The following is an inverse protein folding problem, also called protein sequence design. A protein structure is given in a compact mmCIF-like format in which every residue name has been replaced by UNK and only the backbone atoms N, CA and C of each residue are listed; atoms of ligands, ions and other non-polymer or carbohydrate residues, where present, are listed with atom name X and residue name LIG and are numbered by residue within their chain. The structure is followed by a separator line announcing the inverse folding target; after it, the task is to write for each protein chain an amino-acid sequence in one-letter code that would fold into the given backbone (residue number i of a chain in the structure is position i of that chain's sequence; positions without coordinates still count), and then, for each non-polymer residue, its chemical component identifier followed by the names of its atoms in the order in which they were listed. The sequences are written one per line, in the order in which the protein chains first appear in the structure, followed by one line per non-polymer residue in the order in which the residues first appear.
data_IF_566436689373
#
_entry.id   IF_566436689373
#
_cell.length_a   1.000
_cell.length_b   1.000
_cell.length_c   1.000
_cell.angle_alpha   90.00
_cell.angle_beta   90.00
_cell.angle_gamma   90.00
#
_symmetry.space_group_name_H-M   'P 1'
#
loop_
_entity.id
_entity.type
_entity.pdbx_description
1 polymer ?
#
# COMPACT_ATOMS: atom_id res chain seq x y z
N UNK A 1 30.62 19.34 75.06
CA UNK A 1 29.95 20.79 73.54
C UNK A 1 29.56 20.11 72.68
N UNK A 2 28.13 19.52 72.39
CA UNK A 2 27.92 19.21 71.42
C UNK A 2 26.92 20.48 70.69
N UNK A 3 27.02 20.80 68.97
CA UNK A 3 26.46 21.76 68.83
C UNK A 3 25.41 21.30 67.43
N UNK A 4 24.30 21.49 67.63
CA UNK A 4 22.93 20.86 66.99
C UNK A 4 22.97 21.27 65.36
N UNK A 5 23.05 20.48 64.52
CA UNK A 5 22.76 20.66 62.97
C UNK A 5 21.58 21.07 62.85
N UNK A 6 21.08 22.03 62.01
CA UNK A 6 20.25 22.80 61.88
C UNK A 6 19.80 21.93 60.35
N UNK A 7 18.98 21.15 59.88
CA UNK A 7 18.47 20.80 58.55
C UNK A 7 17.92 21.84 58.31
N UNK A 8 18.48 22.38 57.24
CA UNK A 8 17.79 23.35 56.55
C UNK A 8 17.20 22.26 55.01
N UNK A 9 15.21 22.67 55.63
CA UNK A 9 14.14 22.13 54.48
C UNK A 9 14.19 22.45 53.38
N UNK A 10 14.98 22.14 52.19
CA UNK A 10 14.86 22.67 50.41
C UNK A 10 13.57 22.26 50.41
N UNK A 11 12.54 23.20 50.38
CA UNK A 11 11.29 23.14 49.79
C UNK A 11 11.58 23.23 47.94
N UNK A 12 11.45 22.34 47.69
CA UNK A 12 11.72 21.95 46.15
C UNK A 12 10.49 22.52 45.66
N UNK A 13 10.69 23.46 44.83
CA UNK A 13 9.74 23.91 43.91
C UNK A 13 9.25 23.27 42.92
N UNK A 14 8.38 21.50 42.76
CA UNK A 14 8.40 21.18 41.65
C UNK A 14 7.51 21.97 41.08
N UNK A 15 7.82 22.50 40.13
CA UNK A 15 7.73 23.38 39.19
C UNK A 15 6.89 22.65 38.03
N UNK A 16 6.10 21.68 38.14
CA UNK A 16 5.35 20.63 36.97
C UNK A 16 5.22 21.79 35.82
N UNK A 17 6.38 21.80 34.68
CA UNK A 17 6.06 21.89 33.31
C UNK A 17 4.71 21.22 33.07
N UNK A 18 3.66 22.19 33.07
CA UNK A 18 2.39 21.80 32.34
C UNK A 18 2.80 21.37 30.82
N UNK A 19 3.38 20.52 30.18
CA UNK A 19 3.56 20.40 28.90
C UNK A 19 2.32 20.53 28.42
N UNK A 20 1.89 22.17 27.60
CA UNK A 20 0.83 22.39 26.87
C UNK A 20 0.88 21.51 25.60
N UNK A 21 -0.05 20.40 25.49
CA UNK A 21 -0.62 19.31 24.64
C UNK A 21 -1.72 20.26 23.86
N UNK A 22 -1.03 20.77 22.77
CA UNK A 22 -1.79 21.81 21.99
C UNK A 22 -3.02 20.83 21.80
N UNK A 23 -4.38 21.35 22.15
CA UNK A 23 -5.80 21.04 21.93
C UNK A 23 -6.31 21.16 20.74
N UNK A 24 -6.24 19.97 19.48
CA UNK A 24 -6.38 20.56 18.39
C UNK A 24 -7.45 20.97 17.71
N UNK A 25 -7.72 22.23 18.17
CA UNK A 25 -8.90 23.38 17.92
C UNK A 25 -10.14 22.65 16.82
N UNK A 26 -10.88 22.42 16.35
CA UNK A 26 -12.04 22.40 15.22
C UNK A 26 -11.70 23.14 13.75
N UNK A 27 -11.18 24.12 13.75
CA UNK A 27 -10.08 24.81 12.81
C UNK A 27 -8.99 24.16 12.40
N UNK A 28 -8.51 23.79 13.37
CA UNK A 28 -6.90 22.64 12.87
C UNK A 28 -7.75 21.48 11.98
N UNK A 29 -8.39 20.79 12.52
CA UNK A 29 -9.36 19.74 11.71
C UNK A 29 -9.26 19.93 10.31
N UNK A 30 -10.25 21.14 10.13
CA UNK A 30 -11.01 21.54 8.93
C UNK A 30 -9.81 22.20 7.76
N UNK A 31 -8.43 22.93 8.31
CA UNK A 31 -7.38 23.23 7.63
C UNK A 31 -6.79 22.04 7.17
N UNK A 32 -7.00 21.30 8.33
CA UNK A 32 -5.70 19.62 7.59
C UNK A 32 -6.27 19.02 6.33
N UNK A 33 -7.83 19.11 5.74
CA UNK A 33 -8.70 18.79 4.73
C UNK A 33 -8.77 19.88 3.95
N UNK A 34 -8.74 21.16 4.20
CA UNK A 34 -9.00 22.35 3.37
C UNK A 34 -7.84 22.50 2.60
N UNK A 35 -6.81 22.90 3.27
CA UNK A 35 -5.56 23.04 2.21
C UNK A 35 -5.29 21.86 1.04
N UNK A 36 -4.76 20.82 1.25
CA UNK A 36 -4.78 19.75 0.31
C UNK A 36 -6.09 19.63 -0.60
N UNK A 37 -7.04 20.01 -0.55
CA UNK A 37 -8.11 20.14 -1.24
C UNK A 37 -8.08 21.43 -1.93
N UNK A 38 -8.29 22.44 -1.38
CA UNK A 38 -6.95 24.20 -1.99
C UNK A 38 -6.16 23.84 -2.84
N UNK A 39 -5.16 23.20 -2.65
CA UNK A 39 -3.98 23.40 -3.78
C UNK A 39 -4.28 22.40 -5.12
N UNK A 40 -5.17 21.08 -4.86
CA UNK A 40 -5.67 20.57 -6.06
C UNK A 40 -6.50 21.46 -7.05
N UNK A 41 -7.27 22.07 -6.06
CA UNK A 41 -7.94 23.04 -6.89
C UNK A 41 -7.24 23.81 -7.89
N UNK A 42 -6.28 24.49 -7.27
CA UNK A 42 -5.49 25.75 -7.57
C UNK A 42 -4.29 25.38 -8.65
N UNK A 43 -3.41 23.55 -8.76
CA UNK A 43 -2.65 23.19 -9.72
C UNK A 43 -3.98 22.88 -10.56
N UNK A 44 -5.34 22.27 -10.64
CA UNK A 44 -6.09 22.42 -11.52
C UNK A 44 -6.88 23.75 -12.40
N UNK A 45 -6.81 24.68 -11.67
CA UNK A 45 -6.74 25.82 -12.04
C UNK A 45 -5.75 26.24 -12.99
N UNK A 46 -4.61 25.98 -12.15
CA UNK A 46 -3.20 27.08 -13.32
C UNK A 46 -2.87 25.64 -14.48
N UNK A 47 -3.42 24.60 -14.21
CA UNK A 47 -3.08 24.00 -15.45
C UNK A 47 -4.14 24.25 -16.55
N UNK A 48 -5.50 24.32 -16.32
CA UNK A 48 -6.78 24.66 -17.25
C UNK A 48 -6.24 26.06 -17.64
N UNK A 49 -5.57 27.00 -16.72
CA UNK A 49 -5.55 28.68 -17.55
C UNK A 49 -4.30 28.29 -18.62
N UNK A 50 -3.30 27.48 -18.03
CA UNK A 50 -2.10 27.15 -19.20
C UNK A 50 -2.41 26.79 -20.51
N UNK A 51 -3.06 26.08 -20.35
CA UNK A 51 -3.77 25.43 -21.91
C UNK A 51 -4.41 26.60 -22.67
N UNK A 52 -5.56 27.25 -22.13
CA UNK A 52 -6.21 28.32 -22.66
C UNK A 52 -5.56 29.27 -22.96
N UNK A 53 -4.51 30.04 -22.25
CA UNK A 53 -3.54 31.03 -22.75
C UNK A 53 -2.35 30.68 -23.60
N UNK A 54 -1.84 29.33 -23.43
CA UNK A 54 -0.90 28.63 -24.33
C UNK A 54 -1.71 28.21 -25.52
N UNK A 55 -3.08 28.43 -25.83
CA UNK A 55 -3.65 27.98 -26.92
C UNK A 55 -2.77 26.23 -27.51
N UNK A 56 -2.68 25.42 -26.09
CA UNK A 56 -1.50 24.53 -26.65
C UNK A 56 -2.70 23.14 -26.98
N UNK A 57 -2.36 22.73 -28.23
CA UNK A 57 -3.49 21.37 -29.07
C UNK A 57 -3.63 20.36 -27.69
N UNK A 58 -4.63 19.96 -27.87
CA UNK A 58 -5.49 19.41 -27.18
C UNK A 58 -4.64 17.59 -27.08
N UNK A 59 -3.67 17.29 -28.60
CA UNK A 59 -3.08 16.20 -28.83
C UNK A 59 -1.98 16.68 -28.22
N UNK A 60 -1.03 17.80 -27.74
CA UNK A 60 -0.07 17.75 -26.87
C UNK A 60 -0.24 17.48 -25.59
N UNK A 61 -1.57 18.09 -24.90
CA UNK A 61 -1.57 18.75 -23.98
C UNK A 61 -3.04 19.16 -23.48
N UNK A 62 -3.86 18.30 -23.00
CA UNK A 62 -5.38 18.20 -23.21
C UNK A 62 -5.81 19.10 -21.79
N UNK A 63 -6.97 19.72 -21.95
CA UNK A 63 -7.29 20.78 -20.57
C UNK A 63 -8.15 19.99 -19.11
N UNK A 64 -8.10 20.31 -18.40
CA UNK A 64 -9.03 19.09 -17.11
C UNK A 64 -10.36 19.26 -18.02
N UNK A 65 -10.82 20.01 -18.75
CA UNK A 65 -11.94 19.84 -19.19
C UNK A 65 -12.39 18.60 -20.26
N UNK A 66 -11.27 18.38 -21.37
CA UNK A 66 -11.43 17.86 -22.24
C UNK A 66 -11.11 16.26 -21.17
N UNK A 67 -10.41 16.32 -20.57
CA UNK A 67 -9.95 15.41 -19.60
C UNK A 67 -11.23 14.70 -19.01
N UNK A 68 -12.01 15.45 -18.22
CA UNK A 68 -12.95 14.97 -18.00
C UNK A 68 -14.58 14.71 -18.66
N UNK A 69 -14.77 15.40 -20.09
CA UNK A 69 -15.13 15.14 -21.29
C UNK A 69 -15.31 13.89 -21.94
N UNK A 70 -13.70 13.74 -22.18
CA UNK A 70 -12.75 12.15 -22.63
C UNK A 70 -13.74 10.78 -21.46
N UNK A 71 -13.46 11.62 -20.44
CA UNK A 71 -14.20 10.13 -19.22
C UNK A 71 -15.62 9.82 -19.23
N UNK A 72 -16.09 11.55 -19.36
CA UNK A 72 -17.79 11.27 -19.56
C UNK A 72 -18.02 10.34 -21.06
N UNK A 73 -17.74 10.36 -22.29
CA UNK A 73 -17.97 9.91 -23.89
C UNK A 73 -17.38 8.87 -24.01
N UNK A 74 -15.69 8.35 -23.42
CA UNK A 74 -15.18 7.17 -23.72
C UNK A 74 -15.55 6.21 -22.09
N UNK A 75 -16.49 6.28 -21.43
CA UNK A 75 -16.68 5.74 -20.20
C UNK A 75 -17.37 4.05 -20.85
N UNK A 76 -17.95 4.00 -21.45
CA UNK A 76 -18.43 2.56 -22.08
C UNK A 76 -17.06 1.63 -22.61
N UNK A 77 -16.27 2.21 -22.84
CA UNK A 77 -14.37 1.40 -23.23
C UNK A 77 -13.94 1.48 -21.84
N UNK A 78 -13.89 2.59 -20.87
CA UNK A 78 -13.10 3.05 -19.71
C UNK A 78 -13.45 1.69 -18.79
N UNK A 79 -14.88 1.86 -18.35
CA UNK A 79 -15.43 0.86 -17.27
C UNK A 79 -14.76 -0.25 -17.02
N UNK A 80 -15.55 -1.16 -18.25
CA UNK A 80 -15.01 -2.39 -18.89
C UNK A 80 -13.33 -2.84 -18.10
N UNK A 81 -12.88 -1.96 -18.72
CA UNK A 81 -11.13 -2.25 -18.64
C UNK A 81 -10.80 -1.58 -17.60
N UNK A 82 -11.64 -1.06 -16.81
CA UNK A 82 -11.15 -0.57 -14.65
C UNK A 82 -11.70 -1.77 -14.55
N UNK A 83 -12.89 -2.65 -15.05
CA UNK A 83 -12.96 -4.14 -13.87
C UNK A 83 -12.09 -4.82 -14.08
N UNK A 84 -11.63 -5.00 -15.17
CA UNK A 84 -10.25 -5.95 -15.85
C UNK A 84 -8.96 -6.06 -14.76
N UNK A 85 -8.28 -4.58 -15.18
CA UNK A 85 -7.22 -4.48 -14.09
C UNK A 85 -7.59 -4.60 -12.50
N UNK A 86 -8.80 -3.85 -12.18
CA UNK A 86 -9.31 -4.21 -11.01
C UNK A 86 -9.36 -5.93 -9.92
N UNK A 87 -9.72 -6.92 -11.46
CA UNK A 87 -10.02 -8.01 -11.07
C UNK A 87 -8.45 -8.87 -11.14
N UNK A 88 -7.59 -8.12 -11.72
CA UNK A 88 -6.39 -8.83 -12.09
C UNK A 88 -5.52 -8.73 -10.93
N UNK A 89 -5.47 -7.04 -10.38
CA UNK A 89 -5.11 -6.53 -8.96
C UNK A 89 -5.18 -7.07 -8.00
N UNK A 90 -6.49 -7.40 -7.59
CA UNK A 90 -7.32 -8.35 -6.25
C UNK A 90 -7.18 -9.33 -6.38
N UNK A 91 -6.88 -10.19 -7.61
CA UNK A 91 -6.75 -11.65 -7.94
C UNK A 91 -4.91 -11.94 -7.37
N UNK A 92 -4.36 -10.75 -7.86
CA UNK A 92 -2.78 -11.09 -7.69
C UNK A 92 -2.55 -11.03 -6.52
N UNK A 93 -3.33 -9.59 -5.44
CA UNK A 93 -2.84 -9.21 -4.02
C UNK A 93 -3.52 -10.47 -3.23
N UNK A 94 -4.51 -10.95 -3.62
CA UNK A 94 -5.49 -12.25 -2.66
C UNK A 94 -4.66 -13.29 -2.86
N UNK A 95 -3.59 -13.49 -3.86
CA UNK A 95 -2.20 -14.91 -4.07
C UNK A 95 -1.58 -14.53 -3.34
N UNK A 96 -0.75 -13.44 -3.20
CA UNK A 96 0.40 -13.17 -2.81
C UNK A 96 0.07 -12.76 -0.78
N UNK A 97 -1.52 -12.56 -0.65
CA UNK A 97 -1.86 -12.58 0.79
C UNK A 97 -1.24 -14.04 1.32
N UNK A 98 -2.14 -14.78 0.58
CA UNK A 98 -2.73 -16.40 0.80
C UNK A 98 -0.76 -17.16 1.13
N UNK A 99 -0.21 -16.45 0.05
CA UNK A 99 0.77 -17.40 -0.33
C UNK A 99 1.74 -16.66 0.71
N UNK A 100 2.15 -15.31 0.61
CA UNK A 100 3.12 -14.79 1.65
C UNK A 100 2.96 -15.03 2.92
N UNK A 101 1.53 -15.22 3.49
CA UNK A 101 1.41 -15.53 4.92
C UNK A 101 1.94 -16.54 5.21
N UNK A 102 1.13 -17.75 4.19
CA UNK A 102 1.95 -19.10 4.18
C UNK A 102 3.24 -19.73 4.39
N UNK A 103 3.47 -19.06 3.20
CA UNK A 103 5.48 -18.93 3.73
C UNK A 103 5.95 -18.29 4.43
N UNK A 104 5.59 -17.35 5.26
CA UNK A 104 5.89 -16.44 6.66
C UNK A 104 6.54 -17.35 7.28
N UNK A 105 4.98 -17.88 7.55
CA UNK A 105 4.83 -19.20 8.66
C UNK A 105 5.83 -20.15 8.44
N UNK A 106 6.06 -20.86 7.36
CA UNK A 106 6.60 -21.51 7.12
C UNK A 106 8.38 -21.30 7.59
N UNK A 107 8.76 -20.36 7.37
CA UNK A 107 10.13 -19.76 7.13
C UNK A 107 10.66 -19.37 8.72
N UNK A 108 9.21 -19.27 9.53
CA UNK A 108 9.36 -18.88 11.16
C UNK A 108 9.18 -20.43 11.93
N UNK A 109 8.89 -21.36 11.32
CA UNK A 109 8.84 -22.85 12.01
C UNK A 109 10.06 -23.40 11.94
N UNK A 110 11.86 -22.88 11.19
CA UNK A 110 12.72 -23.37 11.35
C UNK A 110 13.93 -22.13 10.12
N UNK A 111 14.69 -22.27 11.34
CA UNK A 111 15.99 -21.67 10.90
C UNK A 111 16.86 -22.19 9.68
N UNK A 112 16.39 -23.14 9.70
CA UNK A 112 16.90 -24.19 8.29
C UNK A 112 16.16 -23.92 6.98
N UNK A 113 14.67 -23.92 6.97
CA UNK A 113 13.47 -23.80 6.16
C UNK A 113 13.78 -21.78 6.02
N UNK A 114 14.45 -21.08 6.60
CA UNK A 114 14.62 -19.84 6.58
C UNK A 114 16.01 -19.56 5.30
N UNK A 115 16.76 -19.89 6.04
CA UNK A 115 17.79 -20.08 5.34
C UNK A 115 17.89 -20.22 4.15
N UNK A 116 17.18 -21.61 3.67
CA UNK A 116 16.99 -22.18 2.32
C UNK A 116 16.23 -20.96 1.65
N UNK A 117 15.01 -20.79 1.81
CA UNK A 117 14.02 -20.15 1.09
C UNK A 117 14.00 -18.97 1.17
N UNK A 118 14.49 -18.26 2.31
CA UNK A 118 14.70 -16.61 2.07
C UNK A 118 15.27 -15.88 1.02
N UNK A 119 16.16 -16.36 0.59
CA UNK A 119 17.01 -15.81 -0.72
C UNK A 119 16.37 -15.95 -2.00
N UNK A 120 16.00 -16.40 -2.19
CA UNK A 120 14.64 -16.90 -3.33
C UNK A 120 13.38 -15.88 -3.10
N UNK A 121 13.00 -15.93 -2.32
CA UNK A 121 11.88 -14.40 -2.44
C UNK A 121 12.78 -13.03 -2.29
N UNK A 122 14.02 -13.15 -1.75
CA UNK A 122 14.52 -11.65 -2.42
C UNK A 122 15.26 -11.81 -3.96
N UNK A 123 15.51 -12.50 -4.66
CA UNK A 123 15.91 -12.72 -6.08
C UNK A 123 14.61 -12.46 -6.44
N UNK A 124 13.34 -13.02 -6.41
CA UNK A 124 11.91 -12.68 -6.89
C UNK A 124 11.69 -11.18 -6.75
N UNK A 125 12.01 -10.12 -5.79
CA UNK A 125 11.86 -9.40 -5.35
C UNK A 125 12.63 -8.31 -6.30
N UNK A 126 13.93 -8.69 -6.36
CA UNK A 126 14.81 -7.87 -6.87
C UNK A 126 14.87 -8.01 -8.74
N UNK A 127 14.00 -8.95 -9.19
CA UNK A 127 14.23 -9.28 -10.59
C UNK A 127 12.96 -8.49 -11.48
N UNK A 128 13.73 -7.39 -12.15
CA UNK A 128 12.62 -6.56 -12.84
C UNK A 128 11.71 -7.44 -13.81
N UNK A 129 10.00 -6.73 -12.97
CA UNK A 129 8.81 -7.55 -13.99
C UNK A 129 8.99 -7.17 -15.53
N UNK A 130 9.84 -5.69 -15.73
CA UNK A 130 9.69 -5.55 -17.16
C UNK A 130 10.31 -6.60 -17.96
N UNK A 131 11.31 -6.79 -17.23
CA UNK A 131 11.77 -8.02 -18.40
C UNK A 131 11.56 -9.41 -18.05
N UNK A 132 10.85 -9.69 -17.05
CA UNK A 132 9.82 -11.08 -16.78
C UNK A 132 8.54 -11.08 -17.41
N UNK A 133 7.48 -9.82 -17.77
CA UNK A 133 6.53 -10.27 -17.88
C UNK A 133 6.41 -10.44 -19.82
N UNK A 134 7.45 -10.18 -20.42
CA UNK A 134 7.50 -10.92 -21.70
C UNK A 134 7.64 -12.13 -21.97
N UNK A 135 8.33 -12.80 -20.94
CA UNK A 135 8.67 -13.88 -20.81
C UNK A 135 7.57 -14.98 -20.44
N UNK A 136 6.56 -14.26 -19.37
CA UNK A 136 4.84 -15.01 -18.78
C UNK A 136 4.41 -15.11 -19.60
N UNK A 137 4.17 -14.19 -20.94
CA UNK A 137 3.25 -14.29 -21.52
C UNK A 137 3.52 -14.75 -22.42
N UNK A 138 4.66 -15.06 -23.42
CA UNK A 138 4.85 -16.53 -23.91
C UNK A 138 4.42 -18.05 -23.52
N UNK A 139 4.87 -17.87 -22.00
CA UNK A 139 5.36 -19.53 -21.34
C UNK A 139 3.26 -19.38 -20.61
N UNK A 140 2.77 -19.03 -20.53
CA UNK A 140 1.26 -19.09 -19.78
C UNK A 140 0.34 -19.32 -20.95
N UNK A 141 -0.73 -19.99 -20.18
CA UNK A 141 -1.40 -20.48 -21.71
C UNK A 141 -2.62 -19.32 -21.92
N UNK A 142 -2.52 -17.94 -21.29
CA UNK A 142 -3.27 -16.71 -21.58
C UNK A 142 -2.32 -15.57 -20.81
N UNK A 143 -2.69 -14.24 -21.67
CA UNK A 143 -2.17 -13.11 -21.39
C UNK A 143 -3.06 -12.35 -20.17
N UNK A 144 -3.92 -13.02 -19.17
CA UNK A 144 -4.28 -12.93 -17.71
C UNK A 144 -3.71 -13.17 -16.39
N UNK A 145 -3.37 -14.44 -17.03
CA UNK A 145 -3.01 -15.70 -15.92
C UNK A 145 -1.16 -14.78 -16.12
N UNK A 146 -0.48 -14.47 -17.24
CA UNK A 146 0.50 -13.96 -17.01
C UNK A 146 0.71 -12.48 -16.23
N UNK A 147 0.01 -11.61 -16.48
CA UNK A 147 -0.37 -10.63 -15.14
C UNK A 147 -0.74 -11.02 -14.33
N UNK A 148 -1.72 -11.76 -14.06
CA UNK A 148 -1.76 -12.21 -12.30
C UNK A 148 -0.78 -12.44 -11.54
N UNK A 149 0.42 -13.20 -12.22
CA UNK A 149 1.69 -13.64 -11.73
C UNK A 149 2.57 -12.65 -11.72
N UNK A 150 2.59 -11.49 -12.94
CA UNK A 150 3.22 -10.76 -12.45
C UNK A 150 3.31 -9.57 -11.36
N UNK A 151 1.76 -9.64 -11.13
CA UNK A 151 1.20 -8.55 -9.78
C UNK A 151 1.17 -9.34 -8.83
N UNK A 152 1.11 -10.52 -8.63
CA UNK A 152 1.44 -11.52 -7.68
C UNK A 152 2.56 -11.35 -7.00
N UNK A 153 3.78 -12.06 -8.16
CA UNK A 153 5.19 -11.62 -7.90
C UNK A 153 5.43 -10.17 -7.21
N UNK A 154 5.15 -9.27 -7.59
CA UNK A 154 5.65 -7.99 -6.88
C UNK A 154 5.16 -7.34 -5.52
N UNK A 155 3.75 -8.33 -5.59
CA UNK A 155 2.75 -7.88 -4.22
C UNK A 155 3.08 -9.05 -2.87
N UNK A 156 3.97 -10.46 -3.45
CA UNK A 156 4.44 -11.54 -2.51
C UNK A 156 5.44 -11.09 -1.16
N UNK A 157 6.63 -10.53 -1.75
CA UNK A 157 7.61 -10.43 -1.24
C UNK A 157 7.26 -9.00 0.01
N UNK A 158 6.66 -7.71 -0.39
CA UNK A 158 6.26 -7.14 0.91
C UNK A 158 5.58 -7.68 1.91
N UNK A 159 4.46 -8.38 1.21
CA UNK A 159 3.57 -9.46 2.74
C UNK A 159 4.43 -10.54 3.32
N UNK A 160 5.54 -11.14 2.00
CA UNK A 160 6.18 -11.82 3.01
C UNK A 160 6.90 -11.38 3.93
N UNK A 161 7.90 -10.22 4.01
CA UNK A 161 8.89 -9.70 4.91
C UNK A 161 8.27 -8.89 5.87
N UNK A 162 7.25 -8.42 5.65
CA UNK A 162 6.57 -7.95 6.73
C UNK A 162 5.92 -9.02 7.73
N UNK A 163 5.34 -9.40 7.42
CA UNK A 163 4.46 -10.80 8.17
C UNK A 163 5.86 -11.79 8.90
N UNK A 164 6.75 -12.07 8.12
CA UNK A 164 8.31 -12.64 8.87
C UNK A 164 8.28 -11.87 10.30
N UNK A 165 8.98 -10.28 9.97
CA UNK A 165 9.26 -9.59 10.81
C UNK A 165 8.26 -9.10 12.12
N UNK A 166 6.66 -9.47 11.69
CA UNK A 166 6.19 -9.43 12.50
C UNK A 166 5.95 -10.73 13.66
N UNK A 167 6.10 -11.97 13.11
CA UNK A 167 6.20 -13.48 13.63
C UNK A 167 7.52 -13.09 14.37
N UNK A 168 8.38 -12.41 14.32
CA UNK A 168 9.22 -12.49 14.89
C UNK A 168 9.58 -11.61 16.01
N UNK A 169 8.41 -10.46 15.91
CA UNK A 169 8.83 -8.84 16.73
C UNK A 169 8.27 -9.55 18.18
N UNK A 170 7.69 -10.52 18.50
CA UNK A 170 7.41 -10.93 19.90
C UNK A 170 8.36 -10.86 20.96
N UNK A 171 7.83 -10.60 21.64
CA UNK A 171 8.81 -9.82 23.41
C UNK A 171 9.19 -11.55 23.88
N UNK A 172 11.08 -11.33 24.12
CA UNK A 172 11.41 -12.84 24.68
C UNK A 172 10.86 -13.48 25.99
N UNK A 173 10.05 -12.25 26.75
CA UNK A 173 9.48 -12.78 28.25
C UNK A 173 8.09 -13.71 27.73
N UNK A 174 7.81 -12.78 26.98
CA UNK A 174 6.01 -13.30 26.67
C UNK A 174 6.47 -15.33 25.78
N UNK A 175 7.09 -15.43 25.29
CA UNK A 175 7.83 -16.65 24.91
C UNK A 175 8.07 -17.02 25.71
N UNK A 176 9.51 -16.89 26.67
CA UNK A 176 9.83 -17.49 27.75
C UNK A 176 8.58 -18.33 28.84
N UNK A 177 7.49 -16.77 29.00
CA UNK A 177 6.23 -17.19 29.67
C UNK A 177 5.96 -18.44 28.58
N UNK A 178 5.12 -18.61 28.00
CA UNK A 178 4.44 -19.79 27.13
C UNK A 178 5.12 -21.46 27.01
N UNK A 179 6.59 -20.49 27.36
CA UNK A 179 7.37 -22.45 27.27
C UNK A 179 7.11 -22.48 28.74
N UNK A 180 7.07 -21.92 29.74
CA UNK A 180 7.14 -22.07 31.01
C UNK A 180 6.15 -23.32 31.29
N UNK A 181 5.36 -22.45 30.42
CA UNK A 181 3.59 -23.42 30.77
C UNK A 181 3.50 -24.57 29.94
N UNK A 182 4.32 -24.94 28.88
CA UNK A 182 4.56 -25.86 28.05
C UNK A 182 3.41 -25.99 27.08
N UNK A 183 3.50 -24.82 26.50
CA UNK A 183 2.87 -24.43 25.57
C UNK A 183 3.34 -25.07 24.38
N UNK A 184 2.91 -25.83 23.17
CA UNK A 184 3.45 -26.26 22.25
C UNK A 184 3.74 -24.69 21.13
N UNK A 185 4.60 -25.31 20.16
CA UNK A 185 4.95 -24.13 18.91
C UNK A 185 3.78 -23.83 18.22
N UNK A 186 2.16 -24.61 17.60
CA UNK A 186 1.13 -24.27 17.37
C UNK A 186 0.41 -23.37 18.12
N UNK A 187 0.24 -23.53 19.83
CA UNK A 187 -0.23 -22.36 20.62
C UNK A 187 0.54 -21.12 20.37
N UNK A 188 1.64 -20.78 20.80
CA UNK A 188 2.96 -20.02 20.27
C UNK A 188 2.71 -19.20 19.11
N UNK A 189 2.41 -20.15 18.21
CA UNK A 189 1.94 -19.47 16.87
C UNK A 189 0.62 -18.32 16.56
N UNK A 190 -0.63 -19.48 17.10
CA UNK A 190 -1.42 -19.07 16.61
C UNK A 190 -2.00 -17.82 18.08
N UNK A 191 -1.37 -18.18 19.42
CA UNK A 191 -2.36 -17.10 20.75
C UNK A 191 -1.13 -16.24 20.74
N UNK A 192 -0.30 -16.32 20.19
CA UNK A 192 1.21 -14.98 20.68
C UNK A 192 2.07 -14.30 19.34
N UNK A 193 2.24 -15.54 18.61
CA UNK A 193 2.93 -14.55 17.34
C UNK A 193 2.27 -13.83 16.13
N UNK A 194 1.27 -14.86 15.75
CA UNK A 194 -0.15 -14.54 14.67
C UNK A 194 -0.64 -12.99 15.30
N UNK A 195 -1.12 -13.04 16.50
CA UNK A 195 -2.05 -11.85 16.82
C UNK A 195 -0.47 -10.58 16.84
N UNK A 196 0.20 -10.85 17.51
CA UNK A 196 1.62 -9.80 17.55
C UNK A 196 1.68 -9.37 16.36
N UNK A 197 1.59 -9.98 15.05
CA UNK A 197 2.27 -9.39 13.56
C UNK A 197 1.19 -8.74 13.17
N UNK A 198 0.14 -8.69 13.33
CA UNK A 198 -1.26 -7.82 12.94
C UNK A 198 -0.53 -6.47 12.20
N UNK A 199 0.07 -5.55 12.91
CA UNK A 199 0.30 -4.44 12.52
C UNK A 199 1.54 -4.63 11.71
N UNK A 200 2.08 -5.26 11.32
CA UNK A 200 3.10 -6.14 10.13
C UNK A 200 2.71 -6.57 9.31
N UNK A 201 1.63 -7.06 9.40
CA UNK A 201 0.75 -7.74 8.46
C UNK A 201 -0.18 -6.72 7.41
N UNK A 202 -0.43 -5.43 8.46
CA UNK A 202 -1.20 -4.37 7.42
C UNK A 202 -0.66 -3.41 7.02
N UNK A 203 0.73 -3.55 7.42
CA UNK A 203 1.87 -3.03 6.96
C UNK A 203 1.87 -3.11 5.58
N UNK A 204 2.28 -4.71 5.55
CA UNK A 204 2.74 -5.43 4.25
C UNK A 204 1.20 -5.71 2.99
N UNK A 205 0.25 -5.46 3.50
CA UNK A 205 -1.12 -5.50 2.74
C UNK A 205 -1.10 -3.96 1.80
N UNK A 206 -0.77 -3.22 2.74
CA UNK A 206 -0.88 -1.90 2.17
C UNK A 206 0.23 -1.55 1.27
N UNK A 207 1.52 -2.06 1.39
CA UNK A 207 2.37 -1.85 0.13
C UNK A 207 2.08 -2.76 -0.85
N UNK A 208 2.34 -4.34 -0.40
CA UNK A 208 1.78 -5.27 -1.32
C UNK A 208 0.44 -4.62 -2.33
N UNK A 209 -0.59 -3.90 -1.89
CA UNK A 209 -1.93 -3.88 -2.54
C UNK A 209 -1.40 -2.70 -3.59
N UNK A 210 -0.88 -1.44 -3.28
CA UNK A 210 -0.38 -0.67 -4.21
C UNK A 210 0.80 -1.35 -5.42
N UNK A 211 1.33 -1.96 -4.78
CA UNK A 211 2.50 -3.14 -6.06
C UNK A 211 1.88 -3.74 -6.49
N UNK A 212 0.74 -4.26 -5.90
CA UNK A 212 0.02 -5.43 -6.96
C UNK A 212 -0.64 -4.55 -7.91
N UNK A 213 -1.24 -3.53 -8.00
CA UNK A 213 -1.70 -2.82 -9.49
C UNK A 213 -0.66 -1.80 -10.27
N UNK A 214 0.44 -1.57 -9.46
CA UNK A 214 2.04 -0.97 -10.08
C UNK A 214 2.16 -2.24 -11.04
N UNK A 215 2.74 -3.20 -10.72
CA UNK A 215 3.35 -4.69 -11.56
C UNK A 215 1.83 -5.10 -12.66
N UNK A 216 1.13 -5.26 -12.22
CA UNK A 216 -0.30 -5.40 -13.27
C UNK A 216 -0.29 -4.34 -14.47
N UNK A 217 -0.69 -3.29 -14.16
CA UNK A 217 0.05 -2.15 -15.16
C UNK A 217 0.96 -2.22 -15.90
N UNK A 218 1.76 -2.41 -15.26
CA UNK A 218 3.20 -2.55 -15.90
C UNK A 218 3.25 -4.05 -17.18
N UNK A 219 3.08 -5.28 -16.42
CA UNK A 219 3.33 -6.50 -17.48
C UNK A 219 1.72 -6.11 -18.66
N UNK A 220 0.36 -4.65 -18.15
CA UNK A 220 -0.43 -5.06 -19.47
C UNK A 220 0.33 -4.13 -20.40
N UNK A 221 1.37 -3.47 -19.73
CA UNK A 221 2.15 -2.37 -20.93
C UNK A 221 2.96 -3.18 -21.89
N UNK A 222 3.83 -4.59 -21.21
CA UNK A 222 4.37 -5.28 -21.85
C UNK A 222 3.41 -6.71 -22.76
N UNK A 223 2.56 -6.54 -22.34
CA UNK A 223 1.44 -7.44 -23.30
C UNK A 223 1.13 -7.09 -24.49
N UNK A 224 0.86 -5.66 -24.61
CA UNK A 224 0.51 -4.78 -25.68
C UNK A 224 -0.92 -5.37 -26.32
N UNK A 225 -1.58 -6.40 -26.19
CA UNK A 225 -2.00 -7.29 -26.83
C UNK A 225 -4.00 -6.23 -26.49
N UNK A 226 -4.56 -6.00 -27.53
CA UNK A 226 -6.47 -5.68 -27.66
C UNK A 226 -6.57 -6.97 -28.16
N UNK A 227 -7.81 -7.48 -26.77
CA UNK A 227 -8.45 -8.08 -27.02
C UNK A 227 -9.58 -8.03 -25.96
N UNK A 228 -10.94 -8.93 -25.94
CA UNK A 228 -12.04 -9.01 -24.76
C UNK A 228 -11.02 -9.73 -23.39
N UNK A 229 -10.40 -8.35 -22.88
CA UNK A 229 -10.23 -8.33 -21.65
C UNK A 229 -8.84 -7.92 -21.52
N UNK A 230 -8.66 -6.57 -21.94
CA UNK A 230 -8.07 -5.78 -22.16
C UNK A 230 -8.21 -4.56 -21.29
N UNK A 231 -7.06 -4.68 -19.82
CA UNK A 231 -7.20 -3.10 -19.29
C UNK A 231 -6.98 -2.21 -19.06
N UNK A 232 -7.06 -1.20 -18.18
CA UNK A 232 -6.68 -0.06 -18.48
C UNK A 232 -5.37 0.66 -18.67
N UNK A 233 -4.25 -0.13 -18.78
CA UNK A 233 -2.95 0.37 -18.71
C UNK A 233 -3.13 0.36 -20.98
N UNK A 234 -3.59 -0.60 -21.04
CA UNK A 234 -3.68 -0.68 -22.56
C UNK A 234 -4.98 0.32 -23.46
N UNK A 235 -5.78 0.96 -22.39
CA UNK A 235 -6.16 1.54 -23.11
C UNK A 235 -5.43 2.85 -23.26
N UNK A 236 -4.83 2.85 -22.23
CA UNK A 236 -3.38 3.96 -22.42
C UNK A 236 -2.59 3.80 -23.55
N UNK A 237 -2.32 3.08 -23.65
CA UNK A 237 -1.35 2.44 -24.72
C UNK A 237 -2.16 3.11 -26.17
N UNK A 238 -3.06 2.26 -25.85
CA UNK A 238 -3.83 2.69 -27.52
C UNK A 238 -4.33 4.49 -27.67
N UNK A 239 -4.55 5.11 -26.70
CA UNK A 239 -4.93 6.38 -27.07
C UNK A 239 -3.55 6.87 -27.05
N UNK A 240 -2.54 6.85 -26.39
CA UNK A 240 -1.08 7.37 -26.87
C UNK A 240 -0.61 7.46 -28.83
N UNK A 241 -1.45 5.41 -29.15
CA UNK A 241 -1.10 5.78 -30.46
C UNK A 241 -1.91 6.06 -31.53
N UNK A 242 -2.81 7.01 -31.15
CA UNK A 242 -4.06 7.46 -31.76
C UNK A 242 -3.90 8.68 -31.64
N UNK A 243 -3.20 9.05 -30.79
CA UNK A 243 -2.83 10.57 -30.48
C UNK A 243 -4.20 11.00 -29.22
N UNK A 244 -5.16 10.68 -29.04
CA UNK A 244 -6.18 10.72 -28.09
C UNK A 244 -6.20 11.02 -27.17
N UNK A 245 -5.31 11.97 -26.75
CA UNK A 245 -4.60 12.31 -25.32
C UNK A 245 -5.51 12.99 -24.46
N UNK A 246 -6.89 13.26 -24.78
CA UNK A 246 -8.13 13.31 -23.55
C UNK A 246 -8.23 12.13 -22.89
N UNK A 247 -8.53 11.03 -23.76
CA UNK A 247 -9.15 9.93 -23.08
C UNK A 247 -7.60 9.35 -22.42
N UNK A 248 -6.48 9.38 -22.67
CA UNK A 248 -5.47 8.98 -22.33
C UNK A 248 -5.13 9.57 -20.73
N UNK A 249 -5.32 11.10 -20.30
CA UNK A 249 -5.38 11.80 -19.32
C UNK A 249 -6.33 10.92 -18.46
N UNK A 250 -7.79 10.74 -18.91
CA UNK A 250 -9.16 9.80 -18.71
C UNK A 250 -8.29 8.68 -18.17
N UNK A 251 -7.78 7.78 -18.78
CA UNK A 251 -7.70 6.88 -18.30
C UNK A 251 -6.42 6.72 -17.29
N UNK A 252 -5.45 7.41 -17.13
CA UNK A 252 -4.63 7.66 -16.40
C UNK A 252 -5.33 8.26 -14.92
N UNK A 253 -6.07 9.01 -15.10
CA UNK A 253 -6.64 9.46 -14.02
C UNK A 253 -7.49 8.24 -13.23
N UNK A 254 -7.80 7.17 -14.09
CA UNK A 254 -9.05 6.02 -13.63
C UNK A 254 -7.76 5.44 -12.64
N UNK A 255 -6.76 5.19 -13.47
CA UNK A 255 -5.48 4.21 -12.64
C UNK A 255 -4.77 4.92 -11.19
N UNK A 256 -4.89 6.16 -10.99
CA UNK A 256 -4.18 7.05 -9.99
C UNK A 256 -5.82 6.91 -9.01
N UNK A 257 -6.91 6.97 -9.38
CA UNK A 257 -7.93 6.86 -8.56
C UNK A 257 -8.47 5.23 -7.99
N UNK A 258 -7.79 4.43 -8.60
CA UNK A 258 -7.85 3.08 -8.43
C UNK A 258 -6.99 2.97 -7.26
N UNK A 259 -5.20 3.18 -7.61
CA UNK A 259 -4.33 3.15 -6.52
C UNK A 259 -4.97 3.97 -5.13
N UNK A 260 -5.38 5.52 -5.43
CA UNK A 260 -5.62 5.83 -4.24
C UNK A 260 -6.72 4.86 -3.12
N UNK A 261 -7.67 4.55 -4.20
CA UNK A 261 -8.98 3.89 -3.77
C UNK A 261 -8.27 2.32 -2.64
N UNK A 262 -7.25 1.66 -3.15
CA UNK A 262 -6.84 0.81 -3.06
C UNK A 262 -6.20 1.00 -1.60
N UNK A 263 -5.42 1.64 -1.71
CA UNK A 263 -4.81 2.37 -0.32
C UNK A 263 -5.56 3.02 0.85
N UNK A 264 -6.63 3.27 0.45
CA UNK A 264 -7.82 4.10 1.37
C UNK A 264 -8.42 2.61 1.81
N UNK A 265 -9.06 1.80 0.77
CA UNK A 265 -9.66 0.77 1.46
C UNK A 265 -8.77 -0.44 2.70
N UNK A 266 -7.11 -0.53 1.87
CA UNK A 266 -6.17 -1.21 3.17
C UNK A 266 -6.12 -0.17 4.22
N UNK A 267 -6.24 0.92 4.41
CA UNK A 267 -6.05 1.64 5.43
C UNK A 267 -6.88 1.45 6.28
N UNK A 268 -7.97 1.47 5.76
CA UNK A 268 -9.34 1.29 6.55
C UNK A 268 -9.45 0.19 7.10
N UNK A 269 -9.25 -0.92 6.80
CA UNK A 269 -9.03 -2.10 6.81
C UNK A 269 -8.25 -2.45 8.02
N UNK A 270 -7.13 -1.72 7.51
CA UNK A 270 -5.90 -1.87 8.79
C UNK A 270 -6.20 -0.90 10.28
N UNK A 271 -7.05 0.15 10.02
CA UNK A 271 -7.65 0.76 11.24
C UNK A 271 -8.95 0.17 11.95
N UNK A 272 -9.53 -0.73 11.17
CA UNK A 272 -10.67 -1.33 11.39
C UNK A 272 -10.25 -2.48 12.36
N UNK A 273 -9.12 -3.51 12.07
CA UNK A 273 -8.52 -4.45 12.70
C UNK A 273 -7.83 -3.71 14.05
N UNK A 274 -6.62 -3.03 13.92
CA UNK A 274 -5.77 -2.16 15.03
C UNK A 274 -6.37 -1.65 15.96
N UNK A 275 -7.69 -0.55 15.69
CA UNK A 275 -7.51 0.51 16.67
C UNK A 275 -8.51 -0.29 17.58
N UNK A 276 -8.74 -1.31 18.25
CA UNK A 276 -9.47 -1.45 19.29
C UNK A 276 -8.24 -2.52 20.63
N UNK A 277 -7.61 -3.27 20.34
CA UNK A 277 -7.09 -4.07 20.97
C UNK A 277 -5.10 -3.67 20.59
N UNK A 278 -4.45 -2.63 19.63
CA UNK A 278 -3.48 -2.16 19.92
C UNK A 278 -2.79 -1.37 19.81
N UNK A 279 -1.30 -1.43 20.66
CA UNK A 279 -0.90 -0.20 21.37
C UNK A 279 -0.23 1.04 20.05
N UNK A 280 -0.20 0.40 19.28
CA UNK A 280 0.60 0.97 17.57
C UNK A 280 -1.24 1.61 17.33
N UNK A 281 -2.44 1.23 17.45
CA UNK A 281 -3.66 2.41 17.09
C UNK A 281 -3.77 3.21 17.79
N UNK A 282 -2.87 3.13 19.51
CA UNK A 282 -3.23 4.25 20.58
C UNK A 282 -2.78 5.40 19.74
N UNK A 283 -3.33 6.76 19.73
CA UNK A 283 -2.29 8.20 20.04
C UNK A 283 -1.55 8.02 21.25
N UNK A 284 0.15 7.77 20.80
CA UNK A 284 0.74 8.79 21.24
C UNK A 284 0.78 9.75 22.18
N UNK A 285 0.02 9.99 22.93
CA UNK A 285 0.10 11.24 23.73
C UNK A 285 1.47 11.60 24.06
N UNK A 286 1.79 12.99 23.29
CA UNK A 286 3.79 13.12 23.39
C UNK A 286 2.81 14.70 23.66
#
# INVERSE_FOLDING_TARGET
MTSPVTTSSEAGTDSAVAILVPQTSGSEKFLRIAIPIAMLVFAIAVWQIYVMVGNVPKYILPSPVDVANALYNDWGTLYPALLVTLRITFSALVLALVGGVAMAILLVQSRWVELALFPFAVIMQVTPIVAIAPLLIIYTPDTQTALLICGFLVAFFPILSNMVAGLKSVDHNLLNLYDLYGASRWQQLVYLKIPASMPYFMAGLRIGGGLALIASVVAEFAAGSAGAGSGLAFRLLESQYRLNMPRLFAALLLLTATGVAIFAVTSFISWLVLHRWHESALKREN
#
